data_IF_781247979651
#
_entry.id   IF_781247979651
#
_cell.length_a   1.000
_cell.length_b   1.000
_cell.length_c   1.000
_cell.angle_alpha   90.00
_cell.angle_beta   90.00
_cell.angle_gamma   90.00
#
_symmetry.space_group_name_H-M   'P 1'
#
loop_
_entity.id
_entity.type
_entity.pdbx_description
1 polymer ?
#
# COMPACT_ATOMS: atom_id res chain seq x y z
N UNK A 1 62.35 9.58 7.16
CA UNK A 1 64.04 9.47 6.82
C UNK A 1 65.34 9.45 7.06
N UNK A 2 65.81 8.43 7.72
CA UNK A 2 67.12 8.28 8.02
C UNK A 2 68.17 9.35 6.96
N UNK A 3 68.47 10.19 7.75
CA UNK A 3 69.66 11.65 7.04
C UNK A 3 70.62 10.74 7.05
N UNK A 4 71.70 11.24 5.63
CA UNK A 4 72.46 11.09 5.34
C UNK A 4 73.82 10.57 6.57
N UNK A 5 73.25 11.82 7.33
CA UNK A 5 74.68 12.03 8.62
C UNK A 5 74.14 10.81 9.23
N UNK A 6 72.86 10.63 9.55
CA UNK A 6 73.01 9.25 10.67
C UNK A 6 72.90 7.88 10.24
N UNK A 7 73.05 7.74 8.61
CA UNK A 7 73.53 6.64 7.82
C UNK A 7 75.23 6.41 8.33
N UNK A 8 75.80 7.58 8.09
CA UNK A 8 77.17 7.29 8.02
C UNK A 8 78.00 6.87 9.61
N UNK A 9 77.17 7.50 10.84
CA UNK A 9 77.39 6.82 12.04
C UNK A 9 76.87 5.77 12.18
N UNK A 10 75.81 5.38 11.70
CA UNK A 10 75.48 3.68 11.65
C UNK A 10 76.93 2.88 10.87
N UNK A 11 77.17 3.44 9.63
CA UNK A 11 78.26 2.65 9.13
C UNK A 11 79.31 3.13 9.74
N UNK A 12 79.87 3.63 10.69
CA UNK A 12 81.33 3.70 11.23
C UNK A 12 81.11 3.30 11.93
N UNK A 13 79.73 3.20 12.96
CA UNK A 13 79.33 1.96 14.20
C UNK A 13 80.11 0.30 13.78
N UNK A 14 79.93 0.16 12.40
CA UNK A 14 80.53 -1.01 11.78
C UNK A 14 79.35 -1.92 11.43
N UNK A 15 79.55 -3.54 10.96
CA UNK A 15 78.86 -4.16 10.04
C UNK A 15 77.90 -4.23 10.86
N UNK A 16 77.92 -5.38 12.01
CA UNK A 16 76.45 -5.29 13.02
C UNK A 16 75.26 -4.43 13.21
N UNK A 17 75.61 -3.25 12.96
CA UNK A 17 75.22 -2.10 12.79
C UNK A 17 74.53 -1.82 11.87
N UNK A 18 74.83 -1.37 10.89
CA UNK A 18 74.11 -1.71 9.45
C UNK A 18 72.99 -3.09 9.62
N UNK A 19 73.37 -4.59 9.80
CA UNK A 19 72.69 -5.57 9.52
C UNK A 19 71.82 -5.26 10.51
N UNK A 20 71.75 -4.47 11.32
CA UNK A 20 70.55 -4.14 12.82
C UNK A 20 69.34 -3.72 11.83
N UNK A 21 70.06 -2.46 11.34
CA UNK A 21 68.81 -1.35 10.28
C UNK A 21 68.33 -2.19 9.47
N UNK A 22 68.86 -2.83 8.27
CA UNK A 22 68.26 -3.50 7.17
C UNK A 22 67.54 -4.69 7.51
N UNK A 23 68.09 -5.55 8.66
CA UNK A 23 66.56 -6.48 8.86
C UNK A 23 65.60 -5.50 9.82
N UNK A 24 65.66 -4.42 10.83
CA UNK A 24 64.57 -3.91 11.03
C UNK A 24 63.60 -3.19 9.74
N UNK A 25 64.66 -2.87 8.81
CA UNK A 25 63.73 -2.08 7.68
C UNK A 25 63.22 -2.79 7.17
N UNK A 26 63.54 -4.57 6.35
CA UNK A 26 62.76 -5.59 6.00
C UNK A 26 61.78 -6.14 6.73
N UNK A 27 61.52 -5.95 8.27
CA UNK A 27 60.17 -6.41 9.33
C UNK A 27 59.52 -5.51 9.01
N UNK A 28 59.40 -4.19 8.59
CA UNK A 28 58.90 -2.74 8.78
C UNK A 28 58.22 -3.30 7.26
N UNK A 29 59.06 -3.43 6.04
CA UNK A 29 58.12 -3.61 4.88
C UNK A 29 57.55 -4.75 4.63
N UNK A 30 57.76 -6.07 5.64
CA UNK A 30 56.85 -6.81 5.08
C UNK A 30 55.49 -6.53 6.11
N UNK A 31 55.31 -6.27 7.55
CA UNK A 31 54.26 -5.61 8.25
C UNK A 31 53.97 -4.41 6.99
N UNK A 32 54.14 -3.94 6.40
CA UNK A 32 53.60 -3.15 5.71
C UNK A 32 52.92 -3.94 4.29
N UNK A 33 53.49 -4.58 3.58
CA UNK A 33 52.62 -5.12 2.59
C UNK A 33 51.47 -5.50 3.46
N UNK A 34 51.60 -6.80 3.99
CA UNK A 34 50.13 -6.94 4.85
C UNK A 34 49.30 -6.35 4.95
N UNK A 35 50.09 -5.21 5.58
CA UNK A 35 48.73 -3.98 5.99
C UNK A 35 48.22 -3.38 4.66
N UNK A 36 48.71 -3.40 3.52
CA UNK A 36 48.77 -2.56 2.49
C UNK A 36 47.29 -3.74 1.78
N UNK A 37 47.66 -4.73 1.47
CA UNK A 37 47.25 -6.06 0.64
C UNK A 37 45.55 -6.57 2.09
N UNK A 38 45.73 -6.41 3.20
CA UNK A 38 44.44 -6.42 4.24
C UNK A 38 43.67 -4.98 3.83
N UNK A 39 44.11 -3.39 3.46
CA UNK A 39 43.26 -3.15 3.06
C UNK A 39 42.64 -2.57 1.74
N UNK A 40 43.39 -2.87 0.84
CA UNK A 40 43.05 -3.11 -0.45
C UNK A 40 41.91 -4.21 -0.18
N UNK A 41 41.78 -4.99 -0.21
CA UNK A 41 40.88 -6.04 0.03
C UNK A 41 39.58 -5.24 0.66
N UNK A 42 39.92 -4.57 1.80
CA UNK A 42 38.53 -3.91 2.69
C UNK A 42 38.20 -2.61 1.34
N UNK A 43 39.11 -2.41 1.01
CA UNK A 43 38.62 -0.87 -0.07
C UNK A 43 37.61 -2.01 -0.98
N UNK A 44 38.15 -2.92 -1.83
CA UNK A 44 37.21 -3.89 -2.88
C UNK A 44 35.84 -4.20 -2.06
N UNK A 45 36.06 -4.48 -0.98
CA UNK A 45 34.59 -5.17 -0.53
C UNK A 45 33.68 -3.84 -0.31
N UNK A 46 34.42 -2.68 0.21
CA UNK A 46 33.56 -1.24 0.54
C UNK A 46 33.20 -0.77 -0.97
N UNK A 47 33.87 -0.79 -1.90
CA UNK A 47 33.07 -0.29 -3.18
C UNK A 47 32.18 -1.31 -3.92
N UNK A 48 32.55 -2.30 -3.44
CA UNK A 48 31.37 -3.41 -4.26
C UNK A 48 30.13 -3.11 -3.54
N UNK A 49 30.13 -2.71 -2.14
CA UNK A 49 28.84 -2.94 -1.42
C UNK A 49 28.40 -1.34 -2.09
N UNK A 50 28.74 -0.17 -1.79
CA UNK A 50 28.48 0.63 -2.49
C UNK A 50 28.17 1.20 -3.91
N UNK A 51 28.42 0.25 -4.93
CA UNK A 51 28.14 -0.04 -6.09
C UNK A 51 26.87 -1.05 -6.39
N UNK A 52 26.25 -1.95 -5.45
CA UNK A 52 25.07 -2.33 -5.68
C UNK A 52 23.89 -1.80 -5.23
N UNK A 53 22.90 -1.96 -6.23
CA UNK A 53 21.57 -1.40 -6.49
C UNK A 53 20.43 -1.87 -6.34
N UNK A 54 18.87 -1.99 -6.61
CA UNK A 54 17.73 -2.95 -7.04
C UNK A 54 18.27 -3.44 -8.23
N UNK A 55 19.21 -2.96 -9.78
CA UNK A 55 19.66 -2.96 -10.71
C UNK A 55 20.15 -4.26 -11.07
N UNK A 56 21.33 -4.03 -9.76
CA UNK A 56 22.27 -5.41 -10.31
C UNK A 56 22.35 -6.44 -8.98
N UNK A 57 21.41 -5.98 -7.71
CA UNK A 57 21.28 -7.01 -6.65
C UNK A 57 20.21 -7.75 -6.31
N UNK A 58 19.39 -8.07 -7.35
CA UNK A 58 18.05 -8.85 -7.08
C UNK A 58 17.50 -8.08 -5.91
N UNK A 59 17.78 -6.87 -5.20
CA UNK A 59 16.95 -6.55 -4.06
C UNK A 59 16.03 -5.54 -4.38
N UNK A 60 14.86 -5.69 -3.75
CA UNK A 60 13.59 -4.40 -4.13
C UNK A 60 14.42 -3.02 -4.15
N UNK A 61 13.76 -2.23 -4.63
CA UNK A 61 14.32 -0.39 -5.12
C UNK A 61 13.93 0.24 -3.65
N UNK A 62 13.38 -0.57 -2.61
CA UNK A 62 13.12 0.04 -1.63
C UNK A 62 14.54 0.19 -0.36
N UNK A 63 15.20 -1.29 -0.74
CA UNK A 63 16.57 -1.56 0.11
C UNK A 63 17.58 -0.24 -0.57
N UNK A 64 17.56 0.52 -1.85
CA UNK A 64 18.32 1.42 -1.86
C UNK A 64 18.51 2.33 -1.00
N UNK A 65 18.98 2.55 0.18
CA UNK A 65 19.61 2.81 1.32
C UNK A 65 20.39 4.40 0.95
N UNK A 66 21.40 3.48 -0.26
CA UNK A 66 23.18 4.84 -0.16
C UNK A 66 22.64 5.59 -1.83
N UNK A 67 21.24 5.27 -2.59
CA UNK A 67 21.65 5.85 -3.20
C UNK A 67 20.79 7.64 -3.37
N UNK A 68 21.75 8.27 -3.28
CA UNK A 68 21.55 9.64 -2.95
C UNK A 68 20.22 10.53 -4.25
N UNK A 69 20.65 9.83 -5.47
CA UNK A 69 19.47 10.22 -6.01
C UNK A 69 18.24 8.82 -6.79
N UNK A 70 17.44 8.54 -5.59
CA UNK A 70 15.98 7.74 -6.10
C UNK A 70 15.38 8.93 -6.91
N UNK A 71 14.95 8.29 -8.46
CA UNK A 71 14.46 8.84 -9.32
C UNK A 71 13.04 9.01 -8.50
N UNK A 72 12.47 10.07 -8.38
CA UNK A 72 10.90 10.57 -8.04
C UNK A 72 10.31 9.73 -9.16
N UNK A 73 9.29 8.85 -8.91
CA UNK A 73 8.62 8.23 -9.45
C UNK A 73 7.92 9.24 -10.10
N UNK A 74 8.13 9.40 -11.60
CA UNK A 74 7.55 10.61 -11.90
C UNK A 74 6.05 9.60 -12.89
N UNK A 75 5.09 10.19 -12.68
CA UNK A 75 3.83 9.97 -12.90
C UNK A 75 4.09 10.05 -14.44
N UNK A 76 3.06 8.33 -14.92
CA UNK A 76 3.34 8.49 -16.31
C UNK A 76 1.95 9.37 -16.75
N UNK A 77 1.24 9.71 -16.16
CA UNK A 77 -0.20 10.55 -16.18
C UNK A 77 -0.17 11.39 -17.15
N UNK A 78 -0.85 11.54 -18.28
CA UNK A 78 -0.99 12.64 -18.89
C UNK A 78 -2.12 13.07 -18.56
N UNK A 79 -1.62 14.35 -18.70
CA UNK A 79 -3.34 15.56 -18.68
C UNK A 79 -4.33 15.17 -18.84
N UNK A 80 -5.16 14.74 -18.81
CA UNK A 80 -6.60 14.02 -18.71
C UNK A 80 -7.49 15.05 -19.99
N UNK A 81 -7.07 16.40 -19.97
CA UNK A 81 -7.91 17.29 -20.73
C UNK A 81 -9.21 17.52 -20.69
N UNK A 82 -9.91 16.32 -19.51
CA UNK A 82 -11.25 16.41 -19.52
C UNK A 82 -11.67 17.54 -18.10
N UNK A 83 -12.63 18.43 -18.39
CA UNK A 83 -13.62 19.72 -17.11
C UNK A 83 -13.58 18.71 -16.30
N UNK A 84 -13.52 19.10 -14.82
CA UNK A 84 -14.30 18.56 -13.90
C UNK A 84 -15.43 18.38 -13.85
N UNK A 85 -16.04 17.22 -13.34
CA UNK A 85 -17.24 16.93 -13.54
C UNK A 85 -17.62 15.80 -13.90
N UNK A 86 -19.23 15.59 -13.82
CA UNK A 86 -19.87 13.79 -14.63
C UNK A 86 -19.70 14.34 -16.12
N UNK A 87 -20.09 12.88 -16.55
CA UNK A 87 -20.01 12.44 -18.23
C UNK A 87 -21.41 13.94 -18.44
N UNK A 88 -21.06 14.20 -19.97
CA UNK A 88 -22.29 15.07 -20.50
C UNK A 88 -23.58 14.20 -20.32
N UNK A 89 -24.77 14.61 -20.24
CA UNK A 89 -26.11 13.91 -19.67
C UNK A 89 -26.42 12.82 -18.78
N UNK A 90 -25.48 13.28 -17.93
CA UNK A 90 -25.35 12.82 -16.55
C UNK A 90 -26.30 13.47 -15.54
N UNK A 91 -27.89 12.43 -15.49
CA UNK A 91 -28.30 13.51 -14.58
C UNK A 91 -27.30 13.21 -12.69
N UNK A 92 -27.66 15.03 -12.72
CA UNK A 92 -27.00 15.22 -11.11
C UNK A 92 -28.32 14.56 -10.29
N UNK A 93 -28.01 14.30 -9.00
CA UNK A 93 -28.58 14.13 -7.54
C UNK A 93 -28.09 15.20 -6.83
N UNK A 94 -28.86 15.99 -6.80
CA UNK A 94 -29.09 17.34 -5.56
C UNK A 94 -29.21 16.70 -4.29
N UNK A 95 -29.00 16.94 -3.35
CA UNK A 95 -29.57 16.76 -1.78
C UNK A 95 -30.84 17.06 -2.30
N UNK A 96 -31.66 16.30 -1.16
CA UNK A 96 -33.07 16.50 -0.69
C UNK A 96 -33.13 17.20 0.55
N UNK A 97 -33.66 19.00 0.23
CA UNK A 97 -33.58 19.95 1.31
C UNK A 97 -34.98 19.51 2.13
N UNK A 98 -35.41 19.02 3.16
CA UNK A 98 -36.21 19.22 4.34
C UNK A 98 -36.04 20.57 4.77
N UNK A 99 -37.25 21.43 4.76
CA UNK A 99 -37.81 22.99 5.36
C UNK A 99 -38.40 22.50 6.59
N UNK A 100 -37.73 23.38 7.78
CA UNK A 100 -38.51 23.58 8.91
C UNK A 100 -38.72 24.64 9.56
N UNK A 101 -40.06 25.04 8.79
CA UNK A 101 -41.11 26.52 9.58
C UNK A 101 -40.75 26.54 10.85
N UNK A 102 -40.82 27.91 11.40
CA UNK A 102 -40.91 28.68 12.58
C UNK A 102 -42.50 29.15 12.50
N UNK A 103 -43.43 28.55 13.41
CA UNK A 103 -45.18 29.23 13.27
C UNK A 103 -44.91 30.18 14.70
N UNK A 104 -44.53 29.98 15.62
CA UNK A 104 -44.84 31.09 16.63
C UNK A 104 -43.15 31.28 17.01
N UNK A 105 -43.39 32.87 18.00
CA UNK A 105 -42.17 32.98 18.81
C UNK A 105 -42.21 32.37 19.97
N UNK A 106 -40.42 32.07 20.42
CA UNK A 106 -40.49 31.06 21.86
C UNK A 106 -40.90 31.43 23.02
N UNK A 107 -40.73 33.10 22.94
CA UNK A 107 -40.59 34.03 24.54
C UNK A 107 -42.34 34.17 24.94
N UNK A 108 -42.79 34.84 23.84
CA UNK A 108 -43.95 35.31 23.78
C UNK A 108 -45.32 34.87 22.93
N UNK A 109 -45.04 33.30 22.21
CA UNK A 109 -45.96 32.99 21.82
C UNK A 109 -47.07 33.49 20.21
N UNK A 110 -46.64 34.52 20.49
CA UNK A 110 -46.78 35.55 18.96
C UNK A 110 -46.64 34.50 17.65
N UNK A 111 -47.35 34.31 16.77
CA UNK A 111 -47.10 34.70 15.35
C UNK A 111 -45.98 34.85 14.81
N UNK A 112 -44.85 34.14 13.75
CA UNK A 112 -44.30 34.24 13.05
C UNK A 112 -44.56 34.07 11.86
N UNK A 113 -45.59 33.36 10.82
CA UNK A 113 -46.12 32.69 9.77
C UNK A 113 -45.87 33.94 8.74
N UNK A 114 -46.41 34.99 9.10
CA UNK A 114 -45.62 36.26 8.44
C UNK A 114 -44.62 37.04 8.36
N UNK A 115 -43.76 36.39 9.10
CA UNK A 115 -42.75 37.34 9.09
C UNK A 115 -41.58 36.74 7.91
N UNK A 116 -41.02 37.50 7.20
CA UNK A 116 -39.95 37.31 6.17
C UNK A 116 -38.37 36.52 7.04
N UNK A 117 -37.94 34.97 6.66
CA UNK A 117 -36.76 34.67 6.76
C UNK A 117 -35.63 35.40 6.86
N UNK A 118 -35.23 35.57 7.83
CA UNK A 118 -34.03 36.67 7.73
C UNK A 118 -32.43 35.81 7.31
N UNK A 119 -32.48 34.40 7.78
CA UNK A 119 -31.43 33.69 7.60
C UNK A 119 -31.78 32.25 7.99
N UNK A 120 -30.96 31.21 7.21
CA UNK A 120 -31.32 29.63 7.58
C UNK A 120 -29.90 29.04 8.27
N UNK A 121 -30.31 28.58 8.99
CA UNK A 121 -28.55 27.54 9.84
C UNK A 121 -29.65 25.79 9.24
N UNK A 122 -27.89 25.26 8.58
CA UNK A 122 -28.35 24.09 7.79
C UNK A 122 -27.29 22.70 8.58
N UNK A 123 -28.17 21.24 8.46
CA UNK A 123 -27.35 20.71 8.91
C UNK A 123 -27.37 19.51 8.07
N UNK A 124 -26.93 18.96 8.22
CA UNK A 124 -27.05 17.46 6.93
C UNK A 124 -26.65 16.23 8.07
N UNK A 125 -27.79 14.90 7.68
CA UNK A 125 -27.28 13.66 8.52
C UNK A 125 -27.23 12.91 7.38
N UNK A 126 -26.16 12.17 7.19
CA UNK A 126 -25.68 11.35 6.17
C UNK A 126 -25.86 10.07 7.03
N UNK A 127 -26.76 8.93 6.02
CA UNK A 127 -26.98 8.04 6.90
C UNK A 127 -27.21 6.52 5.57
N UNK A 128 -26.74 5.73 5.97
CA UNK A 128 -26.70 4.48 5.03
C UNK A 128 -28.29 4.05 5.04
N UNK A 129 -28.32 3.46 3.17
CA UNK A 129 -30.05 3.09 3.10
C UNK A 129 -30.56 1.29 4.24
N UNK A 130 -31.15 1.41 4.15
CA UNK A 130 -31.98 0.23 4.76
C UNK A 130 -31.33 -0.32 4.17
N UNK A 131 -30.75 -2.06 4.82
CA UNK A 131 -30.45 -2.93 4.42
C UNK A 131 -31.71 -3.56 3.39
N UNK A 132 -31.59 -4.04 2.47
CA UNK A 132 -33.14 -4.72 2.00
C UNK A 132 -32.73 -5.84 1.55
N UNK A 133 -32.99 -7.59 1.99
CA UNK A 133 -32.71 -8.47 1.41
C UNK A 133 -33.99 -8.92 -0.08
N UNK A 134 -33.03 -9.08 -0.71
CA UNK A 134 -33.77 -9.68 -1.84
C UNK A 134 -33.94 -11.31 -1.98
N UNK A 135 -35.00 -11.63 -1.93
CA UNK A 135 -35.71 -13.00 -1.58
C UNK A 135 -36.11 -13.33 -3.57
N UNK A 136 -35.51 -14.44 -4.12
CA UNK A 136 -36.72 -14.99 -5.07
C UNK A 136 -36.68 -16.27 -5.33
N UNK A 137 -38.23 -16.47 -5.41
CA UNK A 137 -37.86 -18.22 -5.51
C UNK A 137 -38.44 -18.65 -6.66
N UNK A 138 -37.50 -19.76 -6.78
CA UNK A 138 -37.53 -20.20 -8.24
C UNK A 138 -38.23 -21.90 -8.13
N UNK A 139 -39.51 -21.49 -8.84
CA UNK A 139 -40.25 -22.80 -9.29
C UNK A 139 -40.30 -23.79 -10.66
N UNK A 140 -39.81 -24.93 -10.41
CA UNK A 140 -39.79 -25.64 -11.31
C UNK A 140 -40.86 -26.79 -12.02
N UNK A 141 -41.24 -26.81 -12.60
CA UNK A 141 -42.73 -27.31 -13.00
C UNK A 141 -42.39 -28.96 -12.81
N UNK A 142 -43.27 -29.80 -12.62
CA UNK A 142 -43.30 -31.40 -12.53
C UNK A 142 -44.76 -31.78 -12.96
N UNK A 143 -45.18 -32.43 -14.42
CA UNK A 143 -46.11 -32.67 -15.02
C UNK A 143 -45.77 -34.14 -15.07
N UNK A 144 -46.93 -34.98 -15.22
CA UNK A 144 -47.03 -36.31 -15.32
C UNK A 144 -47.64 -36.64 -17.30
N UNK A 145 -47.03 -37.08 -18.09
CA UNK A 145 -47.16 -37.43 -19.28
C UNK A 145 -48.25 -38.64 -19.32
N UNK A 146 -49.88 -37.88 -20.19
CA UNK A 146 -51.14 -38.79 -20.10
C UNK A 146 -51.35 -39.64 -20.64
N UNK A 147 -49.56 -39.76 -21.91
CA UNK A 147 -49.81 -40.91 -22.72
C UNK A 147 -48.89 -41.92 -22.14
N UNK A 148 -47.75 -41.93 -21.83
CA UNK A 148 -47.01 -42.48 -20.92
C UNK A 148 -46.79 -43.14 -19.52
N UNK A 149 -47.21 -42.33 -18.73
CA UNK A 149 -47.44 -41.99 -17.12
C UNK A 149 -46.07 -41.39 -16.43
N UNK A 150 -44.94 -40.90 -17.25
CA UNK A 150 -43.89 -40.74 -17.07
C UNK A 150 -44.05 -39.10 -16.54
N UNK A 151 -43.05 -39.03 -15.03
CA UNK A 151 -43.18 -38.23 -15.02
C UNK A 151 -41.92 -36.78 -14.92
N UNK A 152 -42.23 -35.99 -15.50
CA UNK A 152 -41.32 -34.84 -16.12
C UNK A 152 -41.31 -33.73 -15.12
N UNK A 153 -40.17 -33.26 -15.11
CA UNK A 153 -39.42 -32.05 -14.34
C UNK A 153 -38.64 -31.41 -14.78
N UNK A 154 -39.19 -29.77 -14.87
CA UNK A 154 -38.01 -28.67 -15.20
C UNK A 154 -36.64 -28.78 -14.19
N UNK A 155 -36.23 -28.55 -15.35
CA UNK A 155 -34.30 -27.97 -14.40
C UNK A 155 -34.03 -26.95 -13.91
N UNK A 156 -33.43 -27.02 -13.02
CA UNK A 156 -32.98 -25.09 -12.56
C UNK A 156 -32.14 -24.79 -13.02
N UNK A 157 -31.94 -23.47 -13.55
CA UNK A 157 -30.76 -22.82 -13.74
C UNK A 157 -29.20 -22.86 -13.01
N UNK A 158 -27.95 -23.20 -13.45
CA UNK A 158 -27.11 -23.63 -12.93
C UNK A 158 -26.45 -22.97 -11.92
N UNK A 159 -27.25 -21.54 -11.54
CA UNK A 159 -26.92 -20.85 -10.36
C UNK A 159 -27.73 -20.99 -9.62
N UNK A 160 -28.80 -22.18 -9.28
CA UNK A 160 -29.79 -22.64 -8.40
C UNK A 160 -29.81 -23.70 -8.14
N UNK A 161 -28.79 -24.16 -7.21
CA UNK A 161 -28.52 -25.68 -6.77
C UNK A 161 -28.65 -26.01 -5.43
N UNK A 162 -29.42 -25.07 -4.47
CA UNK A 162 -29.86 -25.64 -3.28
C UNK A 162 -31.12 -25.22 -3.29
N UNK A 163 -32.16 -25.94 -2.19
CA UNK A 163 -33.31 -25.12 -1.64
C UNK A 163 -33.44 -23.69 -1.41
N UNK A 164 -31.95 -23.40 -0.43
CA UNK A 164 -32.19 -22.48 -0.20
C UNK A 164 -30.61 -22.24 -0.05
N UNK A 165 -30.38 -20.78 -0.52
CA UNK A 165 -28.78 -20.50 -0.67
C UNK A 165 -28.54 -18.86 -0.92
N UNK A 166 -27.26 -18.66 -0.53
CA UNK A 166 -27.32 -17.05 -0.47
C UNK A 166 -26.38 -16.33 -1.28
N UNK A 167 -27.05 -15.11 -2.00
CA UNK A 167 -26.66 -14.82 -3.43
C UNK A 167 -25.28 -14.12 -3.17
N UNK A 168 -24.59 -13.63 -4.44
CA UNK A 168 -23.16 -13.59 -4.53
C UNK A 168 -22.67 -12.43 -3.36
N UNK A 169 -23.87 -11.57 -3.70
CA UNK A 169 -23.51 -9.86 -2.54
C UNK A 169 -23.69 -10.52 -0.94
N UNK A 170 -24.10 -11.23 -0.50
CA UNK A 170 -24.38 -11.26 0.50
C UNK A 170 -23.12 -12.18 0.88
N UNK A 171 -22.97 -13.37 0.35
CA UNK A 171 -21.60 -13.94 0.51
C UNK A 171 -20.33 -13.18 0.30
N UNK A 172 -20.16 -11.93 -0.49
CA UNK A 172 -18.89 -11.07 -0.56
C UNK A 172 -19.06 -10.01 0.44
N UNK A 173 -20.35 -9.92 0.94
CA UNK A 173 -20.41 -8.71 2.58
C UNK A 173 -19.63 -9.31 3.39
N UNK A 174 -20.10 -11.00 3.67
CA UNK A 174 -20.03 -11.77 4.75
C UNK A 174 -18.44 -11.68 4.66
N UNK A 175 -17.47 -12.08 3.64
CA UNK A 175 -16.29 -12.44 3.07
C UNK A 175 -16.07 -10.80 3.49
N UNK A 176 -16.17 -10.22 3.13
CA UNK A 176 -15.76 -8.12 3.17
C UNK A 176 -15.23 -8.41 4.75
N UNK A 177 -16.58 -8.39 5.30
CA UNK A 177 -16.55 -8.14 6.95
C UNK A 177 -15.28 -9.23 7.77
N UNK A 178 -15.07 -10.37 7.05
CA UNK A 178 -14.58 -11.09 8.27
C UNK A 178 -12.83 -11.08 7.67
N UNK A 179 -12.47 -10.75 6.35
CA UNK A 179 -11.39 -10.78 6.03
C UNK A 179 -10.48 -9.11 5.91
N UNK A 180 -11.97 -8.40 6.07
CA UNK A 180 -11.18 -6.38 5.89
C UNK A 180 -11.70 -6.01 6.90
N UNK A 181 -12.38 -6.70 8.16
CA UNK A 181 -13.01 -5.92 9.62
C UNK A 181 -12.33 -6.89 10.61
N UNK A 182 -11.88 -7.87 9.92
CA UNK A 182 -11.81 -8.82 11.01
C UNK A 182 -13.17 -9.57 11.99
N UNK A 183 -14.21 -9.07 11.62
CA UNK A 183 -15.64 -9.76 12.35
C UNK A 183 -15.45 -11.06 12.72
N UNK A 184 -15.71 -11.95 14.08
CA UNK A 184 -15.17 -13.13 14.17
C UNK A 184 -16.70 -14.01 13.26
N UNK A 185 -16.53 -15.01 12.73
CA UNK A 185 -17.37 -15.76 12.21
C UNK A 185 -18.41 -16.07 13.06
N UNK A 186 -18.62 -16.44 14.09
CA UNK A 186 -19.90 -16.37 15.03
C UNK A 186 -20.77 -15.28 14.71
N UNK A 187 -20.36 -14.04 14.79
CA UNK A 187 -21.14 -12.63 14.47
C UNK A 187 -21.58 -12.39 12.81
N UNK A 188 -20.97 -13.33 11.91
CA UNK A 188 -21.29 -12.91 10.69
C UNK A 188 -21.91 -14.44 9.97
N UNK A 189 -22.01 -15.60 10.77
CA UNK A 189 -22.62 -17.21 10.73
C UNK A 189 -23.65 -17.21 10.88
#
# INVERSE_FOLDING_TARGET
MLTREEILIIYDAGPEAVISVIQRLETIIEEQSIRIAELEERVKVLESRLNQNSRNSSRPPSTDFFIKEKPNPKSLRKKSGKKPGGQDGHPGTTLEVIEHSLSCCKECGHTLENVEVEAYEKRQVFDIPPVNLIVTEHKSQIKTCPYCGKINKAVFPESVKYPVQYGPNILASAIYCKNHHFIPYERIS
#
